data_IF_959519076544
#
_entry.id   IF_959519076544
#
_cell.length_a   1.000
_cell.length_b   1.000
_cell.length_c   1.000
_cell.angle_alpha   90.00
_cell.angle_beta   90.00
_cell.angle_gamma   90.00
#
_symmetry.space_group_name_H-M   'P 1'
#
loop_
_entity.id
_entity.type
_entity.pdbx_description
1 polymer ?
#
# COMPACT_ATOMS: atom_id res chain seq x y z
N UNK A 1 -32.09 3.31 -46.32
CA UNK A 1 -32.24 1.64 -46.76
C UNK A 1 -31.67 1.62 -44.75
N UNK A 2 -32.45 1.19 -44.20
CA UNK A 2 -32.33 0.69 -42.70
C UNK A 2 -31.77 -0.91 -42.67
N UNK A 3 -30.56 -1.48 -41.63
CA UNK A 3 -30.74 -2.62 -41.12
C UNK A 3 -30.66 -2.39 -39.58
N UNK A 4 -31.31 -2.33 -39.18
CA UNK A 4 -31.21 -3.52 -37.39
C UNK A 4 -31.15 -4.70 -37.60
N UNK A 5 -30.06 -4.96 -36.67
CA UNK A 5 -30.18 -6.68 -36.39
C UNK A 5 -31.10 -7.17 -35.55
N UNK A 6 -31.78 -7.57 -35.21
CA UNK A 6 -32.57 -7.68 -33.76
C UNK A 6 -31.34 -9.05 -33.15
N UNK A 7 -31.40 -8.82 -31.48
CA UNK A 7 -31.15 -10.36 -30.83
C UNK A 7 -31.83 -10.24 -29.69
N UNK A 8 -32.17 -11.41 -29.75
CA UNK A 8 -32.92 -12.28 -28.67
C UNK A 8 -32.43 -13.06 -27.56
N UNK A 9 -32.90 -12.46 -27.03
CA UNK A 9 -32.60 -13.19 -25.16
C UNK A 9 -32.67 -15.15 -24.82
N UNK A 10 -31.95 -15.67 -24.36
CA UNK A 10 -32.47 -17.11 -23.86
C UNK A 10 -31.75 -17.37 -22.91
N UNK A 11 -32.78 -16.97 -22.01
CA UNK A 11 -32.52 -17.40 -20.52
C UNK A 11 -32.40 -18.84 -20.07
N UNK A 12 -32.06 -19.84 -19.76
CA UNK A 12 -31.84 -21.23 -19.65
C UNK A 12 -32.03 -21.34 -17.37
N UNK A 13 -32.98 -21.06 -17.18
CA UNK A 13 -33.20 -21.82 -15.80
C UNK A 13 -33.00 -23.66 -16.42
N UNK A 14 -31.87 -24.24 -15.18
CA UNK A 14 -31.39 -25.62 -14.35
C UNK A 14 -31.91 -25.55 -12.73
N UNK A 15 -33.20 -26.24 -12.77
CA UNK A 15 -33.71 -26.66 -11.46
C UNK A 15 -33.51 -27.99 -11.52
N UNK A 16 -33.17 -28.68 -10.79
CA UNK A 16 -32.34 -30.22 -10.01
C UNK A 16 -32.49 -30.13 -8.83
N UNK A 17 -33.79 -30.52 -7.99
CA UNK A 17 -33.70 -32.19 -7.65
C UNK A 17 -33.60 -32.51 -6.49
N UNK A 18 -33.85 -32.03 -5.40
CA UNK A 18 -34.50 -33.49 -4.18
C UNK A 18 -33.66 -34.68 -4.42
N UNK A 19 -32.83 -34.74 -3.14
CA UNK A 19 -32.44 -36.13 -2.76
C UNK A 19 -32.88 -36.19 -1.21
N UNK A 20 -33.61 -37.30 -1.08
CA UNK A 20 -34.05 -37.50 0.56
C UNK A 20 -33.02 -38.78 0.92
N UNK A 21 -32.80 -38.54 2.27
CA UNK A 21 -32.43 -39.79 2.82
C UNK A 21 -31.29 -39.94 3.14
N UNK A 22 -31.48 -40.28 4.63
CA UNK A 22 -30.66 -41.12 5.76
C UNK A 22 -30.80 -40.53 6.95
N UNK A 23 -31.62 -40.86 8.24
CA UNK A 23 -31.60 -40.66 9.41
C UNK A 23 -30.85 -41.54 10.28
N UNK A 24 -29.86 -41.40 10.94
CA UNK A 24 -28.73 -42.10 11.60
C UNK A 24 -28.90 -41.53 12.57
N UNK A 25 -29.02 -41.95 14.08
CA UNK A 25 -29.64 -40.87 15.14
C UNK A 25 -27.83 -41.07 15.76
N UNK A 26 -27.99 -39.86 16.21
CA UNK A 26 -26.43 -39.48 17.17
C UNK A 26 -26.78 -39.06 18.49
N UNK A 27 -25.71 -38.98 19.27
CA UNK A 27 -26.34 -38.52 20.71
C UNK A 27 -26.05 -36.70 21.01
N UNK A 28 -27.20 -36.87 21.72
CA UNK A 28 -27.39 -35.20 22.68
C UNK A 28 -26.37 -34.69 23.43
N UNK A 29 -25.72 -34.01 22.20
CA UNK A 29 -24.62 -32.72 22.38
C UNK A 29 -25.35 -31.85 22.50
N UNK A 30 -24.75 -31.14 24.21
CA UNK A 30 -25.53 -30.30 24.65
C UNK A 30 -25.32 -28.82 23.71
N UNK A 31 -26.24 -28.19 22.91
CA UNK A 31 -26.18 -27.09 22.38
C UNK A 31 -25.70 -25.92 22.82
N UNK A 32 -24.37 -26.03 22.54
CA UNK A 32 -23.81 -24.80 23.32
C UNK A 32 -24.19 -23.49 22.37
N UNK A 33 -25.13 -22.71 22.68
CA UNK A 33 -25.66 -21.29 21.77
C UNK A 33 -24.23 -20.75 21.39
N UNK A 34 -24.30 -20.59 20.06
CA UNK A 34 -23.05 -19.86 19.81
C UNK A 34 -23.52 -18.17 20.43
N UNK A 35 -22.38 -17.88 21.37
CA UNK A 35 -22.44 -16.97 21.97
C UNK A 35 -21.79 -16.03 20.30
N UNK A 36 -22.90 -15.32 20.02
CA UNK A 36 -22.86 -14.04 18.95
C UNK A 36 -21.90 -13.31 19.42
N UNK A 37 -20.86 -13.08 19.35
CA UNK A 37 -19.51 -12.46 19.74
C UNK A 37 -20.05 -11.02 19.02
N UNK A 38 -20.44 -10.10 20.22
CA UNK A 38 -20.60 -8.93 20.29
C UNK A 38 -20.17 -8.54 19.03
N UNK A 39 -20.96 -7.95 17.40
CA UNK A 39 -19.81 -7.32 16.68
C UNK A 39 -19.53 -6.16 17.03
N UNK A 40 -18.40 -5.68 18.00
CA UNK A 40 -17.74 -4.89 18.93
C UNK A 40 -17.79 -3.77 17.89
N UNK A 41 -19.14 -2.79 17.53
CA UNK A 41 -19.84 -1.72 17.54
C UNK A 41 -17.83 -1.05 16.28
N UNK A 42 -17.21 -1.32 15.14
CA UNK A 42 -16.35 -1.26 14.94
C UNK A 42 -16.12 0.56 15.04
N UNK A 43 -15.12 0.81 15.84
CA UNK A 43 -15.28 2.50 15.73
C UNK A 43 -14.89 2.90 14.53
N UNK A 44 -16.69 4.00 14.06
CA UNK A 44 -16.85 4.18 12.94
C UNK A 44 -15.35 5.59 12.63
N UNK A 45 -14.10 5.49 12.56
CA UNK A 45 -13.33 6.48 12.31
C UNK A 45 -13.24 7.03 10.85
N UNK A 46 -13.60 8.27 11.53
CA UNK A 46 -14.03 9.85 10.23
C UNK A 46 -13.02 9.39 9.90
N UNK A 47 -12.26 9.34 8.92
CA UNK A 47 -11.49 9.86 8.07
C UNK A 47 -11.78 11.10 7.29
N UNK A 48 -11.28 12.20 7.80
CA UNK A 48 -10.91 13.57 7.69
C UNK A 48 -9.61 13.23 6.38
N UNK A 49 -10.15 12.93 5.30
CA UNK A 49 -8.43 13.06 3.97
C UNK A 49 -8.48 14.58 3.56
N UNK A 50 -6.85 15.05 3.89
CA UNK A 50 -6.70 16.18 3.75
C UNK A 50 -6.10 16.29 2.03
N UNK A 51 -6.03 15.52 1.59
CA UNK A 51 -6.08 15.65 0.05
C UNK A 51 -7.61 15.15 -1.04
N UNK A 52 -7.72 15.86 -2.00
CA UNK A 52 -9.50 15.64 -2.61
C UNK A 52 -9.32 14.46 -3.03
N UNK A 53 -10.81 14.00 -3.32
CA UNK A 53 -10.98 12.43 -3.32
C UNK A 53 -10.15 12.24 -4.59
N UNK A 54 -9.63 11.22 -5.39
CA UNK A 54 -8.83 11.12 -6.27
C UNK A 54 -9.76 9.61 -7.15
N UNK A 55 -10.69 9.77 -7.98
CA UNK A 55 -10.89 8.30 -8.43
C UNK A 55 -10.34 7.54 -8.79
N UNK A 56 -9.88 6.91 -8.66
CA UNK A 56 -8.67 5.81 -8.86
C UNK A 56 -9.61 4.37 -9.43
N UNK A 57 -9.43 3.65 -10.48
CA UNK A 57 -10.14 2.45 -11.01
C UNK A 57 -8.32 1.82 -11.67
N UNK A 58 -8.51 0.41 -11.37
CA UNK A 58 -7.94 -1.00 -11.76
C UNK A 58 -8.12 -1.37 -13.20
N UNK A 59 -9.59 -0.55 -13.47
CA UNK A 59 -9.88 -1.24 -15.19
C UNK A 59 -9.18 -0.11 -16.37
N UNK A 60 -9.05 1.16 -15.35
CA UNK A 60 -8.81 2.38 -16.60
C UNK A 60 -7.32 1.97 -17.16
N UNK A 61 -6.64 1.11 -16.18
CA UNK A 61 -5.27 1.22 -16.52
C UNK A 61 -5.31 -0.69 -17.20
N UNK A 62 -6.20 -0.94 -17.92
CA UNK A 62 -6.39 -1.95 -18.76
C UNK A 62 -6.45 -1.53 -20.00
N UNK A 63 -6.84 0.16 -19.98
CA UNK A 63 -7.02 0.69 -21.26
C UNK A 63 -5.65 1.06 -22.25
N UNK A 64 -4.29 1.37 -21.50
CA UNK A 64 -2.68 0.94 -22.50
C UNK A 64 -2.57 0.04 -22.58
N UNK A 65 -3.72 -0.60 -23.36
CA UNK A 65 -3.39 -1.87 -23.82
C UNK A 65 -2.87 -1.55 -25.39
N UNK A 66 -1.55 -1.69 -25.35
CA UNK A 66 -0.98 -1.31 -26.65
C UNK A 66 -1.68 -2.38 -27.83
N UNK A 67 -1.84 -1.65 -28.76
CA UNK A 67 -2.68 -2.85 -29.86
C UNK A 67 -1.92 -4.13 -29.87
N UNK A 68 -1.15 -4.77 -29.61
CA UNK A 68 -0.34 -5.69 -29.25
C UNK A 68 -0.55 -6.19 -28.18
N UNK A 69 -1.21 -7.41 -28.36
CA UNK A 69 -2.22 -8.72 -27.31
C UNK A 69 -1.27 -9.00 -26.23
N UNK A 70 -0.60 -8.41 -25.65
CA UNK A 70 0.27 -8.43 -24.58
C UNK A 70 -0.15 -8.20 -23.03
N UNK A 71 -1.16 -8.25 -22.45
CA UNK A 71 -1.86 -7.83 -21.69
C UNK A 71 -0.75 -8.05 -20.66
N UNK A 72 -0.07 -7.05 -20.08
CA UNK A 72 0.90 -7.46 -18.70
C UNK A 72 0.13 -7.55 -17.58
N UNK A 73 0.32 -9.04 -17.33
CA UNK A 73 -0.33 -9.40 -16.33
C UNK A 73 0.11 -8.70 -15.03
N UNK A 74 -0.77 -7.89 -14.35
CA UNK A 74 -1.04 -7.44 -12.95
C UNK A 74 0.17 -8.15 -12.47
N UNK A 75 1.16 -7.76 -11.72
CA UNK A 75 2.52 -8.34 -11.38
C UNK A 75 1.56 -9.36 -9.95
N UNK A 76 1.85 -10.46 -9.56
CA UNK A 76 1.36 -11.36 -8.42
C UNK A 76 1.55 -10.48 -7.25
N UNK A 77 3.35 -9.97 -7.52
CA UNK A 77 3.79 -8.99 -6.06
C UNK A 77 2.91 -7.78 -5.78
N UNK A 78 2.73 -7.21 -7.08
CA UNK A 78 1.81 -6.00 -6.88
C UNK A 78 0.29 -6.09 -5.88
N UNK A 79 -0.39 -7.68 -6.06
CA UNK A 79 -1.61 -7.85 -5.84
C UNK A 79 -0.99 -8.26 -3.70
N UNK A 80 0.03 -9.06 -3.96
CA UNK A 80 0.67 -9.45 -2.54
C UNK A 80 0.26 -8.11 -1.69
N UNK A 81 1.12 -7.00 -2.36
CA UNK A 81 1.09 -5.53 -2.03
C UNK A 81 -0.37 -5.13 -1.06
N UNK A 82 -0.64 -5.16 -2.06
CA UNK A 82 -2.52 -4.50 -1.40
C UNK A 82 -2.88 -5.16 -1.09
N UNK A 83 -2.93 -6.59 -1.00
CA UNK A 83 -3.46 -7.46 0.51
C UNK A 83 -2.69 -7.37 1.77
N UNK A 84 -1.48 -7.06 1.04
CA UNK A 84 -0.77 -6.22 2.91
C UNK A 84 -1.15 -5.09 3.27
N UNK A 85 -1.89 -4.28 2.68
CA UNK A 85 -2.22 -3.13 2.49
C UNK A 85 -3.75 -3.04 3.49
N UNK A 86 -4.37 -3.62 3.07
CA UNK A 86 -5.45 -3.82 3.39
C UNK A 86 -5.48 -5.20 4.62
N UNK A 87 -4.77 -5.39 4.85
CA UNK A 87 -4.16 -6.22 6.32
C UNK A 87 -4.29 -5.35 7.05
N UNK A 88 -2.73 -3.96 6.88
CA UNK A 88 -2.72 -2.93 7.87
C UNK A 88 -3.82 -2.05 8.20
N UNK A 89 -4.88 -1.71 7.04
CA UNK A 89 -5.89 -1.23 7.81
C UNK A 89 -6.85 -2.15 8.37
N UNK A 90 -6.98 -3.75 9.00
CA UNK A 90 -7.26 -3.94 9.80
C UNK A 90 -6.97 -3.81 11.06
N UNK A 91 -5.84 -3.12 11.24
CA UNK A 91 -5.34 -2.99 12.35
C UNK A 91 -4.60 -1.46 12.70
N UNK A 92 -4.87 -0.83 12.28
CA UNK A 92 -4.23 0.31 11.84
C UNK A 92 -4.70 1.48 10.98
N UNK A 93 -4.65 2.66 11.45
CA UNK A 93 -5.38 3.63 10.97
C UNK A 93 -4.33 3.92 9.55
N UNK A 94 -5.27 4.52 8.42
CA UNK A 94 -4.72 5.20 7.33
C UNK A 94 -3.49 6.11 7.75
N UNK A 95 -4.24 7.28 8.51
CA UNK A 95 -3.58 7.82 9.33
C UNK A 95 -1.72 7.64 9.81
N UNK A 96 -1.82 6.63 10.29
CA UNK A 96 -0.78 5.83 10.97
C UNK A 96 0.25 5.83 9.96
N UNK A 97 0.04 5.69 8.61
CA UNK A 97 1.27 5.20 7.84
C UNK A 97 2.64 5.84 7.84
N UNK A 98 3.28 5.25 8.26
CA UNK A 98 5.11 6.01 8.10
C UNK A 98 5.27 5.82 7.05
N UNK A 99 6.39 6.46 6.69
CA UNK A 99 7.42 6.99 5.79
C UNK A 99 7.95 5.49 5.20
N UNK A 100 8.43 4.98 6.30
CA UNK A 100 9.30 3.66 6.37
C UNK A 100 8.25 2.10 5.63
N UNK A 101 7.46 2.44 6.09
CA UNK A 101 6.40 1.57 5.67
C UNK A 101 6.12 1.84 4.42
N UNK A 102 5.33 3.11 3.89
CA UNK A 102 5.20 3.11 2.58
C UNK A 102 6.38 3.39 1.84
N UNK A 103 7.81 3.08 1.80
CA UNK A 103 8.66 2.97 1.06
C UNK A 103 8.64 1.17 0.69
N UNK A 104 8.81 0.72 2.23
CA UNK A 104 8.66 -0.78 2.06
C UNK A 104 7.82 -1.26 1.01
N UNK A 105 6.56 -0.93 1.32
CA UNK A 105 5.47 -1.40 0.39
C UNK A 105 5.95 -1.31 -1.66
N UNK A 106 5.96 -0.33 -1.13
CA UNK A 106 6.75 0.17 -2.84
C UNK A 106 7.26 -0.74 -3.40
N UNK A 107 8.65 -0.59 -2.59
CA UNK A 107 9.95 -1.29 -2.75
C UNK A 107 9.77 -3.02 -3.21
N UNK A 108 7.99 -3.53 -2.48
CA UNK A 108 8.46 -4.87 -2.76
C UNK A 108 7.20 -5.00 -4.13
N UNK A 109 7.13 -4.67 -4.73
CA UNK A 109 6.35 -4.41 -5.73
C UNK A 109 7.16 -5.11 -7.20
N UNK A 110 8.32 -4.72 -6.83
CA UNK A 110 9.25 -5.35 -7.36
C UNK A 110 10.30 -6.42 -6.72
N UNK A 111 10.46 -7.33 -7.71
CA UNK A 111 11.65 -8.32 -7.17
C UNK A 111 13.40 -7.82 -6.68
N UNK A 112 13.18 -7.02 -7.35
CA UNK A 112 14.85 -6.12 -7.45
C UNK A 112 14.49 -4.77 -6.73
N UNK A 113 13.42 -5.04 -6.13
CA UNK A 113 13.41 -3.66 -4.62
C UNK A 113 13.05 -2.55 -5.66
N UNK A 114 13.14 -2.57 -7.54
CA UNK A 114 12.84 -1.35 -8.27
C UNK A 114 11.47 -1.03 -9.13
N UNK A 115 10.97 -1.10 -8.56
CA UNK A 115 9.37 -0.94 -9.51
C UNK A 115 9.44 0.28 -10.28
N UNK A 116 8.76 -0.38 -11.79
CA UNK A 116 8.81 0.95 -12.28
C UNK A 116 7.98 1.96 -11.86
N UNK A 117 7.79 3.04 -12.54
CA UNK A 117 7.44 4.20 -12.39
C UNK A 117 5.96 4.09 -12.47
N UNK A 118 5.83 3.68 -13.50
CA UNK A 118 3.99 3.52 -13.40
C UNK A 118 3.53 2.25 -11.84
N UNK A 119 3.96 1.00 -11.94
CA UNK A 119 3.74 0.31 -10.74
C UNK A 119 4.07 1.42 -9.31
N UNK A 120 5.10 2.17 -9.37
CA UNK A 120 5.19 3.05 -7.70
C UNK A 120 4.02 4.24 -8.05
N UNK A 121 3.52 4.47 -8.94
CA UNK A 121 2.31 5.99 -9.24
C UNK A 121 0.78 5.00 -8.88
N UNK A 122 0.79 4.08 -9.71
CA UNK A 122 -0.54 2.85 -9.57
C UNK A 122 -0.45 2.84 -7.93
N UNK A 123 0.92 2.15 -7.39
CA UNK A 123 0.36 1.91 -5.95
C UNK A 123 -0.06 2.97 -5.18
N UNK A 124 0.61 4.56 -5.13
CA UNK A 124 0.24 5.56 -4.85
C UNK A 124 -1.01 5.39 -4.73
N UNK A 125 -1.80 6.03 -5.86
CA UNK A 125 -3.28 6.31 -5.57
C UNK A 125 -4.10 5.02 -5.51
N UNK A 126 -3.51 3.82 -5.45
CA UNK A 126 -4.58 2.69 -4.94
C UNK A 126 -4.76 3.16 -3.30
N UNK A 127 -3.74 3.27 -2.55
CA UNK A 127 -3.34 3.55 -1.34
C UNK A 127 -4.25 4.87 -1.29
N UNK A 128 -4.44 5.60 -1.94
CA UNK A 128 -5.32 6.93 -1.56
C UNK A 128 -6.51 6.93 -1.83
N UNK A 129 -7.12 5.60 -2.82
CA UNK A 129 -8.44 5.18 -2.99
C UNK A 129 -8.65 4.08 -1.48
N UNK A 130 -7.51 4.19 -0.58
CA UNK A 130 -8.32 3.65 0.74
C UNK A 130 -8.48 4.91 1.65
N UNK A 131 -8.28 5.62 1.25
CA UNK A 131 -8.18 6.71 2.23
C UNK A 131 -6.83 6.96 3.10
N UNK A 132 -5.55 6.27 2.42
CA UNK A 132 -4.17 7.21 2.62
C UNK A 132 -4.26 8.48 2.23
N UNK A 133 -3.71 9.64 2.84
CA UNK A 133 -3.16 10.84 2.34
C UNK A 133 -1.46 10.52 1.66
N UNK A 134 -1.41 9.72 0.82
CA UNK A 134 -0.53 9.51 -0.24
C UNK A 134 -1.12 10.55 -1.94
N UNK A 135 -0.04 10.85 -2.52
CA UNK A 135 0.21 11.90 -3.59
C UNK A 135 1.51 11.68 -4.55
N UNK A 136 1.68 11.93 -5.43
CA UNK A 136 2.60 11.91 -6.58
C UNK A 136 2.85 13.20 -6.87
N UNK A 137 4.08 13.45 -7.48
CA UNK A 137 4.80 15.04 -7.71
C UNK A 137 5.82 14.19 -8.85
N UNK A 138 5.25 14.32 -10.15
CA UNK A 138 6.68 14.27 -11.50
C UNK A 138 6.99 16.06 -11.71
N UNK A 139 8.62 16.09 -10.89
CA UNK A 139 9.56 17.10 -11.35
C UNK A 139 10.78 17.03 -12.28
N UNK A 140 9.86 17.40 -13.48
CA UNK A 140 10.48 17.24 -14.72
C UNK A 140 11.79 18.06 -15.04
N UNK A 141 11.97 18.97 -14.49
CA UNK A 141 13.33 19.56 -14.62
C UNK A 141 14.28 18.79 -13.64
N UNK A 142 13.42 18.12 -12.83
CA UNK A 142 14.96 17.20 -12.48
C UNK A 142 14.98 15.57 -13.00
N UNK A 143 14.02 15.62 -13.86
CA UNK A 143 13.17 13.97 -14.01
C UNK A 143 13.41 13.15 -12.96
N UNK A 144 12.82 13.34 -12.28
CA UNK A 144 12.28 12.47 -10.91
C UNK A 144 10.66 12.35 -10.61
N UNK A 145 10.52 11.49 -10.03
CA UNK A 145 8.85 10.75 -9.72
C UNK A 145 9.55 11.06 -8.09
N UNK A 146 8.23 11.82 -7.35
CA UNK A 146 8.66 11.64 -6.12
C UNK A 146 6.94 10.93 -5.52
N UNK A 147 6.87 10.35 -4.79
CA UNK A 147 5.88 10.05 -3.42
C UNK A 147 6.05 10.46 -2.28
N UNK A 148 4.73 10.92 -1.84
CA UNK A 148 4.66 11.74 -0.56
C UNK A 148 3.43 10.93 0.36
N UNK A 149 3.83 11.22 1.79
CA UNK A 149 2.73 10.74 2.39
C UNK A 149 2.19 12.89 3.05
N UNK A 150 1.18 13.33 2.49
CA UNK A 150 0.75 14.23 2.97
C UNK A 150 0.85 14.78 4.38
N UNK A 151 0.93 15.76 5.07
CA UNK A 151 0.96 16.15 6.26
C UNK A 151 -0.53 16.85 6.83
N UNK A 152 -1.55 16.47 7.53
CA UNK A 152 -2.46 16.71 7.76
C UNK A 152 -2.46 18.07 8.87
N UNK A 153 -1.38 18.56 9.19
CA UNK A 153 -1.42 19.67 9.95
C UNK A 153 -1.04 20.81 9.15
N UNK A 154 -0.81 20.24 7.93
CA UNK A 154 -0.64 21.72 6.82
C UNK A 154 -1.68 22.46 6.25
N UNK A 155 -2.72 23.28 6.55
CA UNK A 155 -3.48 23.77 5.87
C UNK A 155 -3.50 24.23 3.95
N UNK A 156 -1.72 24.91 3.97
CA UNK A 156 -1.34 25.22 2.62
C UNK A 156 0.26 24.15 2.19
N UNK A 157 -0.24 23.39 1.27
CA UNK A 157 0.98 22.96 0.46
C UNK A 157 2.28 23.97 -0.61
N UNK A 158 2.82 24.83 0.08
CA UNK A 158 3.19 25.20 -0.66
C UNK A 158 4.70 24.57 -1.64
N UNK A 159 4.36 24.64 -2.95
CA UNK A 159 5.73 24.33 -3.81
C UNK A 159 6.87 24.44 -3.48
N UNK A 160 7.42 25.68 -2.82
CA UNK A 160 8.66 26.17 -2.48
C UNK A 160 9.34 25.61 -1.66
N UNK A 161 8.60 24.78 -0.49
CA UNK A 161 8.81 24.58 0.55
C UNK A 161 8.47 22.80 0.55
N UNK A 162 9.29 22.11 0.11
CA UNK A 162 9.59 20.70 -0.28
C UNK A 162 9.17 19.95 0.95
N UNK A 163 9.82 20.28 1.83
CA UNK A 163 9.69 19.78 3.43
C UNK A 163 8.59 19.86 4.31
N UNK A 164 7.41 19.76 3.88
CA UNK A 164 6.22 20.05 4.56
C UNK A 164 5.61 18.51 4.43
N UNK A 165 5.38 17.99 3.37
CA UNK A 165 5.15 16.61 3.28
C UNK A 165 6.34 15.70 3.79
N UNK A 166 5.79 14.43 3.83
CA UNK A 166 7.31 13.08 4.15
C UNK A 166 7.06 12.56 2.93
N UNK A 167 8.72 12.85 2.04
CA UNK A 167 8.92 12.24 0.53
C UNK A 167 8.99 10.55 1.00
N UNK A 168 8.46 9.14 1.00
CA UNK A 168 8.74 7.91 0.75
C UNK A 168 9.10 7.63 0.06
N UNK A 169 9.18 8.07 -1.41
CA UNK A 169 9.80 7.19 -2.95
C UNK A 169 10.27 8.61 -3.49
N UNK A 170 11.59 8.47 -4.11
CA UNK A 170 12.33 9.37 -5.35
C UNK A 170 12.74 8.28 -6.45
N UNK A 171 12.33 8.72 -7.36
CA UNK A 171 12.74 7.76 -8.80
C UNK A 171 13.45 8.66 -9.51
N UNK A 172 14.24 8.47 -9.87
CA UNK A 172 14.67 9.34 -11.59
C UNK A 172 14.66 8.28 -13.26
N UNK A 173 13.79 9.23 -13.69
CA UNK A 173 12.95 8.87 -14.53
C UNK A 173 13.79 8.38 -15.92
N UNK A 174 14.49 8.52 -16.04
CA UNK A 174 15.73 8.07 -16.91
C UNK A 174 16.63 6.66 -16.86
N UNK A 175 17.18 6.65 -15.62
CA UNK A 175 17.60 5.70 -14.98
C UNK A 175 17.35 4.52 -14.28
N UNK A 176 15.89 4.95 -13.78
CA UNK A 176 14.96 4.17 -13.21
C UNK A 176 15.72 4.31 -11.61
N UNK A 177 16.59 4.50 -11.42
CA UNK A 177 17.47 4.66 -10.39
C UNK A 177 16.23 5.14 -8.67
N UNK A 178 16.61 4.19 -7.46
CA UNK A 178 15.61 4.91 -6.88
C UNK A 178 17.36 5.79 -5.33
N UNK A 179 16.59 6.68 -5.20
CA UNK A 179 17.32 7.62 -4.34
C UNK A 179 16.86 6.77 -2.64
N UNK A 180 18.21 7.03 -2.20
CA UNK A 180 18.10 6.61 -0.67
C UNK A 180 17.40 8.13 0.09
N UNK A 181 16.48 7.48 0.53
CA UNK A 181 15.48 7.92 1.68
C UNK A 181 15.69 7.99 3.05
N UNK A 182 16.19 9.50 3.53
CA UNK A 182 16.31 8.82 5.08
C UNK A 182 15.07 8.95 5.70
N UNK A 183 14.79 7.92 6.09
CA UNK A 183 13.65 6.72 6.88
C UNK A 183 13.81 7.17 8.18
N UNK A 184 14.68 7.32 8.60
CA UNK A 184 14.97 7.87 10.45
C UNK A 184 13.60 7.82 10.86
N UNK A 185 13.47 7.03 11.77
CA UNK A 185 11.98 7.37 12.69
C UNK A 185 11.83 8.96 12.91
N UNK A 186 11.08 9.51 12.39
CA UNK A 186 10.81 11.08 12.82
C UNK A 186 10.67 10.91 14.36
N UNK A 187 12.02 11.73 15.01
CA UNK A 187 12.08 11.88 15.58
C UNK A 187 11.21 12.27 16.95
N UNK A 188 9.98 11.29 17.68
CA UNK A 188 9.24 11.38 18.21
C UNK A 188 9.66 12.61 18.79
N UNK A 189 8.51 13.38 18.30
CA UNK A 189 8.25 14.68 19.73
C UNK A 189 8.29 14.45 20.98
N UNK A 190 9.64 14.20 21.64
CA UNK A 190 9.56 13.72 22.92
C UNK A 190 8.03 14.45 23.88
N UNK A 191 7.48 13.82 24.48
CA UNK A 191 6.86 14.76 24.79
C UNK A 191 6.81 15.70 25.95
N UNK A 192 6.50 17.12 25.43
CA UNK A 192 8.01 17.64 26.15
C UNK A 192 7.38 17.65 27.52
N UNK A 193 7.77 17.06 28.12
CA UNK A 193 7.70 16.62 29.34
C UNK A 193 7.98 18.22 30.37
N UNK A 194 7.00 18.63 30.75
CA UNK A 194 7.28 20.16 30.84
C UNK A 194 8.09 19.82 32.23
N UNK A 195 9.77 20.46 32.01
CA UNK A 195 10.44 20.72 32.76
C UNK A 195 10.15 22.04 33.68
N UNK A 196 9.60 21.96 34.49
CA UNK A 196 9.13 23.57 35.00
C UNK A 196 8.34 23.17 35.93
N UNK A 197 8.04 22.22 37.02
CA UNK A 197 7.33 22.08 37.60
C UNK A 197 9.03 22.12 39.10
N UNK A 198 8.82 23.59 39.21
CA UNK A 198 9.15 23.91 39.96
C UNK A 198 9.65 23.40 41.50
N UNK A 199 10.73 23.36 41.78
CA UNK A 199 10.94 22.26 42.80
C UNK A 199 10.24 23.47 44.20
N UNK A 200 9.18 22.25 44.92
CA UNK A 200 8.91 22.82 46.18
C UNK A 200 8.47 21.62 47.04
N UNK A 201 9.33 21.57 48.14
CA UNK A 201 9.49 20.54 49.39
C UNK A 201 9.88 18.58 49.01
N UNK A 202 10.64 18.26 49.01
CA UNK A 202 11.41 17.32 49.66
C UNK A 202 10.87 17.11 50.83
N UNK A 203 9.50 16.44 51.10
CA UNK A 203 9.21 15.54 52.29
C UNK A 203 9.92 14.43 52.20
N UNK A 204 10.76 14.20 53.41
CA UNK A 204 11.83 13.04 53.24
C UNK A 204 10.84 11.69 53.49
N UNK A 205 10.61 11.25 52.54
CA UNK A 205 9.45 9.93 52.93
C UNK A 205 10.19 8.96 52.69
N UNK A 206 10.89 7.59 53.11
CA UNK A 206 11.79 6.31 53.68
C UNK A 206 10.79 5.79 52.26
N UNK A 207 11.76 5.39 51.40
CA UNK A 207 11.52 4.22 50.11
C UNK A 207 11.15 2.71 51.02
N UNK A 208 10.39 2.45 50.41
CA UNK A 208 10.35 1.09 50.41
C UNK A 208 10.83 0.12 50.14
N UNK A 209 11.73 -0.83 50.36
CA UNK A 209 12.73 -2.05 49.74
C UNK A 209 12.01 -2.26 48.29
N UNK A 210 12.91 -2.73 47.45
CA UNK A 210 12.48 -2.89 45.96
C UNK A 210 12.81 -4.32 46.31
N UNK A 211 11.66 -5.35 45.71
CA UNK A 211 11.68 -6.53 45.63
C UNK A 211 11.59 -6.84 44.02
N UNK A 212 13.45 -7.34 44.27
CA UNK A 212 14.06 -7.41 43.11
C UNK A 212 12.91 -8.78 42.48
N UNK A 213 12.21 -9.21 41.65
CA UNK A 213 12.17 -10.36 41.24
C UNK A 213 12.80 -10.48 40.52
N UNK A 214 13.55 -12.25 39.79
CA UNK A 214 14.50 -12.53 38.77
C UNK A 214 13.08 -13.38 38.11
N UNK A 215 12.84 -12.12 36.94
CA UNK A 215 12.11 -12.50 35.66
C UNK A 215 13.45 -13.69 34.41
N UNK A 216 13.40 -14.43 34.52
CA UNK A 216 13.30 -15.49 33.73
C UNK A 216 12.85 -15.25 32.20
N UNK A 217 13.17 -14.89 31.14
CA UNK A 217 12.67 -15.04 29.71
C UNK A 217 13.23 -16.35 29.20
N UNK A 218 12.08 -17.36 29.69
CA UNK A 218 11.92 -18.58 28.54
C UNK A 218 11.47 -18.15 27.14
N UNK A 219 12.27 -18.02 26.21
CA UNK A 219 12.14 -18.02 24.85
C UNK A 219 11.42 -19.38 24.28
N UNK A 220 9.85 -19.48 23.89
CA UNK A 220 9.30 -20.65 23.98
C UNK A 220 9.36 -20.48 22.27
N UNK A 221 9.91 -19.73 21.17
CA UNK A 221 10.15 -20.06 19.92
C UNK A 221 11.47 -20.05 19.15
N UNK A 222 12.09 -21.59 19.72
CA UNK A 222 13.01 -22.30 18.99
C UNK A 222 12.87 -23.19 18.00
N UNK A 223 12.41 -22.08 16.48
CA UNK A 223 11.82 -23.12 15.55
C UNK A 223 13.31 -23.77 14.56
N UNK A 224 13.16 -25.12 15.63
CA UNK A 224 14.54 -25.80 14.50
C UNK A 224 14.26 -25.53 12.76
N UNK A 225 15.14 -25.06 11.99
CA UNK A 225 15.36 -25.18 10.97
C UNK A 225 15.69 -26.68 10.55
N UNK A 226 15.00 -27.28 10.31
CA UNK A 226 15.04 -28.76 9.49
C UNK A 226 14.04 -28.76 8.18
N UNK A 227 14.56 -28.07 7.38
CA UNK A 227 14.76 -28.04 5.71
C UNK A 227 15.33 -29.16 5.09
N UNK A 228 14.66 -30.29 4.34
CA UNK A 228 14.93 -31.35 3.47
C UNK A 228 15.79 -30.19 2.10
N UNK A 229 16.75 -30.73 1.78
CA UNK A 229 17.48 -30.66 1.13
C UNK A 229 16.78 -30.55 -0.47
N UNK A 230 16.54 -29.48 -0.83
CA UNK A 230 16.14 -29.20 -2.37
C UNK A 230 16.59 -29.61 -3.61
N UNK A 231 15.97 -30.66 -4.11
CA UNK A 231 16.44 -31.25 -5.50
C UNK A 231 16.41 -30.29 -6.89
N UNK A 232 17.33 -30.48 -7.31
CA UNK A 232 17.25 -29.82 -8.50
C UNK A 232 16.13 -29.94 -9.25
N UNK A 233 14.88 -29.40 -9.65
CA UNK A 233 13.81 -29.62 -11.39
C UNK A 233 15.18 -29.96 -12.48
N UNK A 234 14.44 -30.86 -13.22
CA UNK A 234 15.44 -30.76 -14.94
C UNK A 234 14.89 -29.58 -15.58
N UNK A 235 13.80 -28.37 -15.40
CA UNK A 235 13.75 -27.43 -16.64
C UNK A 235 14.82 -26.18 -16.41
N UNK A 236 15.92 -26.59 -16.42
CA UNK A 236 16.58 -25.53 -16.93
C UNK A 236 16.22 -25.00 -18.50
N UNK A 237 15.47 -23.76 -19.03
CA UNK A 237 15.40 -23.48 -19.83
C UNK A 237 16.66 -21.92 -20.49
N UNK A 238 17.45 -22.70 -21.01
CA UNK A 238 18.35 -21.81 -21.49
C UNK A 238 17.78 -20.44 -21.98
N UNK A 239 17.37 -19.45 -21.67
CA UNK A 239 17.23 -18.25 -22.69
C UNK A 239 18.58 -17.68 -23.32
N UNK A 240 18.72 -17.38 -24.44
CA UNK A 240 19.49 -17.43 -24.91
C UNK A 240 19.72 -15.52 -24.67
N UNK A 241 20.83 -15.51 -24.43
CA UNK A 241 21.82 -14.03 -24.16
C UNK A 241 21.24 -13.05 -25.89
N UNK A 242 19.94 -12.33 -25.76
CA UNK A 242 19.87 -11.28 -26.73
C UNK A 242 20.26 -10.06 -25.76
N UNK A 243 21.35 -9.60 -26.32
CA UNK A 243 22.17 -8.00 -26.90
C UNK A 243 21.07 -7.01 -25.67
N UNK A 244 22.00 -6.17 -25.95
CA UNK A 244 21.98 -4.94 -24.94
C UNK A 244 20.36 -3.76 -25.55
N UNK A 245 19.87 -4.40 -25.31
CA UNK A 245 18.18 -3.55 -25.43
C UNK A 245 17.75 -2.88 -24.26
N UNK A 246 18.72 -1.59 -24.36
CA UNK A 246 17.87 -0.44 -23.36
C UNK A 246 16.22 -0.41 -23.51
N UNK A 247 15.89 -0.63 -21.65
CA UNK A 247 14.83 -0.31 -21.97
C UNK A 247 13.80 0.90 -22.33
N UNK A 248 12.18 0.52 -22.97
CA UNK A 248 11.89 1.84 -23.72
C UNK A 248 11.66 2.95 -23.27
N UNK A 249 12.48 4.02 -23.66
CA UNK A 249 11.92 5.25 -22.68
C UNK A 249 10.74 5.36 -22.95
N UNK A 250 9.94 5.95 -22.18
CA UNK A 250 8.56 6.63 -22.20
C UNK A 250 8.77 7.99 -22.81
N UNK A 251 8.28 8.04 -23.83
CA UNK A 251 8.72 9.29 -24.63
C UNK A 251 7.75 10.04 -24.19
N UNK A 252 8.26 11.33 -24.42
CA UNK A 252 7.98 12.72 -23.94
C UNK A 252 5.86 12.96 -23.65
N UNK A 253 5.79 12.44 -24.61
CA UNK A 253 4.18 12.37 -25.45
C UNK A 253 2.82 11.55 -25.11
N UNK A 254 4.09 10.51 -24.33
CA UNK A 254 3.09 9.60 -23.37
C UNK A 254 2.71 9.94 -21.97
N UNK A 255 3.46 10.94 -21.35
CA UNK A 255 3.42 11.47 -20.19
C UNK A 255 2.35 12.77 -20.07
N UNK A 256 2.14 13.37 -21.23
CA UNK A 256 0.84 14.32 -21.07
C UNK A 256 -0.40 13.71 -22.00
N UNK A 257 -0.52 12.21 -22.37
CA UNK A 257 -1.96 11.48 -21.86
C UNK A 257 -2.37 11.11 -20.59
N UNK A 258 -1.17 11.50 -19.77
CA UNK A 258 -1.82 10.53 -18.39
C UNK A 258 -2.11 11.77 -17.43
N UNK A 259 -2.73 13.22 -18.26
CA UNK A 259 -3.66 13.97 -17.80
C UNK A 259 -2.94 15.18 -16.64
N UNK A 260 -1.65 14.16 -16.07
CA UNK A 260 -0.74 15.42 -15.32
C UNK A 260 -0.64 16.71 -15.89
N UNK A 261 -1.75 17.69 -16.00
CA UNK A 261 -1.68 18.88 -16.76
C UNK A 261 -1.03 20.09 -15.90
N UNK A 262 0.30 20.16 -16.17
CA UNK A 262 1.33 21.90 -16.04
C UNK A 262 0.21 22.87 -16.39
N UNK A 263 -0.10 23.27 -15.50
CA UNK A 263 -0.93 24.85 -15.55
C UNK A 263 -0.01 25.89 -16.46
N UNK A 264 -0.26 25.84 -17.73
CA UNK A 264 0.54 27.07 -17.85
C UNK A 264 0.59 28.43 -18.00
N UNK A 265 1.37 28.92 -17.26
CA UNK A 265 1.27 30.14 -16.78
C UNK A 265 1.37 30.98 -18.21
N UNK A 266 0.74 31.80 -18.39
CA UNK A 266 0.48 33.04 -19.40
C UNK A 266 1.12 33.96 -18.91
N UNK A 267 2.58 34.14 -19.23
CA UNK A 267 3.50 35.24 -19.10
C UNK A 267 3.12 36.48 -19.54
N UNK A 268 1.82 37.19 -19.44
CA UNK A 268 1.33 38.29 -20.18
C UNK A 268 2.47 39.45 -19.93
N UNK A 269 3.25 39.72 -20.35
CA UNK A 269 3.95 41.13 -20.88
C UNK A 269 3.03 41.93 -21.26
N UNK A 270 3.10 42.98 -20.66
CA UNK A 270 2.60 44.73 -20.63
C UNK A 270 3.92 45.89 -20.72
#
# INVERSE_FOLDING_TARGET
MSNQPHHQAEATSSTGETGEGRQSGAPKKHEKKPRLRSLRSLACVSLTTVLPPTPYRDADDRGTLNRDLTINPVSDRYVHVQVRILQYLQHSAAEDLSQAQAHSWTERISPDGCPTVAEAVRLCYYMRELGFDTYSKLMVELDELRLYIANKHVLFRDPERPNIDRIYWRQNLKTGSIAVIDTSPEPTMRPRTRRGAIGGGTLDLPQPPLFQTPFHPTDPFSLSDDHPLYSPDPYTLHFGSSDDGAPPFLTREEIDILGIGGGQRDDGRN
#
